data_IF_982357950972
#
_entry.id   IF_982357950972
#
_cell.length_a   1.000
_cell.length_b   1.000
_cell.length_c   1.000
_cell.angle_alpha   90.00
_cell.angle_beta   90.00
_cell.angle_gamma   90.00
#
_symmetry.space_group_name_H-M   'P 1'
#
loop_
_entity.id
_entity.type
_entity.pdbx_description
1 polymer ?
#
# COMPACT_ATOMS: atom_id res chain seq x y z
N UNK A 1 -7.20 14.93 12.89
CA UNK A 1 -7.05 14.45 12.36
C UNK A 1 -6.73 12.37 12.97
N UNK A 2 -5.91 12.88 14.47
CA UNK A 2 -5.81 11.19 14.70
C UNK A 2 -7.18 10.84 15.03
N UNK A 3 -7.83 11.10 15.60
CA UNK A 3 -8.85 11.26 16.44
C UNK A 3 -10.42 10.44 15.54
N UNK A 4 -9.90 10.85 14.33
CA UNK A 4 -10.95 10.15 13.13
C UNK A 4 -10.31 8.99 12.80
N UNK A 5 -9.43 9.00 13.02
CA UNK A 5 -8.62 7.78 12.66
C UNK A 5 -8.95 6.51 13.25
N UNK A 6 -8.64 7.05 15.09
CA UNK A 6 -9.03 5.92 15.75
C UNK A 6 -10.63 5.69 15.31
N UNK A 7 -11.78 6.37 15.35
CA UNK A 7 -12.70 6.40 15.04
C UNK A 7 -13.39 5.38 13.82
N UNK A 8 -12.50 5.94 13.18
CA UNK A 8 -13.16 4.87 11.88
C UNK A 8 -12.58 3.54 11.98
N UNK A 9 -11.58 3.07 12.65
CA UNK A 9 -10.93 1.81 13.47
C UNK A 9 -12.19 1.10 13.99
N UNK A 10 -12.52 2.37 15.14
CA UNK A 10 -13.61 1.55 15.78
C UNK A 10 -15.10 1.48 15.23
N UNK A 11 -15.53 1.79 13.93
CA UNK A 11 -16.21 1.49 13.41
C UNK A 11 -16.24 0.55 12.68
N UNK A 12 -15.07 -0.58 12.60
CA UNK A 12 -14.77 -1.17 11.64
C UNK A 12 -13.76 -1.34 10.28
N UNK A 13 -13.19 -0.05 11.03
CA UNK A 13 -11.71 0.23 9.69
C UNK A 13 -10.37 -0.23 9.93
N UNK A 14 -9.65 -0.76 9.10
CA UNK A 14 -8.43 -1.12 9.14
C UNK A 14 -7.59 0.12 9.43
N UNK A 15 -6.52 0.30 9.94
CA UNK A 15 -5.52 1.49 9.85
C UNK A 15 -4.36 0.95 9.58
N UNK A 16 -3.27 0.97 8.74
CA UNK A 16 -2.27 0.60 8.23
C UNK A 16 -1.06 1.97 9.38
N UNK A 17 -0.16 1.51 9.60
CA UNK A 17 0.61 3.09 10.32
C UNK A 17 2.31 2.12 9.92
N UNK A 18 3.35 2.79 9.47
CA UNK A 18 4.34 2.79 9.18
C UNK A 18 5.57 3.86 9.61
N UNK A 19 6.64 3.43 10.61
CA UNK A 19 7.57 4.10 11.44
C UNK A 19 6.63 4.89 12.39
N UNK A 20 7.58 6.21 12.75
CA UNK A 20 6.84 6.37 13.74
C UNK A 20 5.71 7.75 14.02
N UNK A 21 4.67 7.77 14.18
CA UNK A 21 3.18 8.75 14.59
C UNK A 21 3.41 9.67 15.67
N UNK A 22 4.39 9.49 16.69
CA UNK A 22 4.64 9.92 17.91
C UNK A 22 4.71 11.62 18.32
N UNK A 23 4.92 11.85 16.75
CA UNK A 23 4.84 13.47 16.86
C UNK A 23 3.67 14.36 16.77
N UNK A 24 3.40 15.36 17.16
CA UNK A 24 2.14 16.68 16.79
C UNK A 24 3.12 17.08 16.10
N UNK A 25 1.85 18.20 15.43
CA UNK A 25 2.18 19.38 14.72
C UNK A 25 3.26 20.37 14.99
N UNK A 26 3.62 19.91 16.17
CA UNK A 26 4.25 21.12 17.26
C UNK A 26 5.61 20.45 17.28
N UNK A 27 5.79 19.27 16.87
CA UNK A 27 7.06 18.48 16.96
C UNK A 27 6.95 17.67 18.34
N UNK A 28 6.21 17.70 19.28
CA UNK A 28 6.18 17.01 20.65
C UNK A 28 5.66 16.06 20.28
N UNK A 29 6.63 14.96 21.48
CA UNK A 29 6.33 12.96 21.73
C UNK A 29 4.52 13.57 22.28
N UNK A 30 3.88 12.39 21.74
CA UNK A 30 2.82 12.19 22.26
C UNK A 30 3.21 10.74 23.01
N UNK A 31 1.87 10.11 23.06
CA UNK A 31 1.65 9.14 23.62
C UNK A 31 0.56 7.56 22.89
N UNK A 32 0.65 8.55 21.53
CA UNK A 32 -0.86 8.02 20.76
C UNK A 32 -1.15 6.25 20.84
N UNK A 33 0.06 5.35 20.87
CA UNK A 33 0.18 3.67 20.31
C UNK A 33 0.26 3.58 22.18
N UNK A 34 0.73 4.23 22.92
CA UNK A 34 0.38 3.64 24.29
C UNK A 34 -1.03 4.05 24.99
N UNK A 35 -1.95 4.52 24.28
CA UNK A 35 -3.43 4.83 24.62
C UNK A 35 -3.75 3.75 23.68
N UNK A 36 -3.15 3.29 22.75
CA UNK A 36 -3.59 2.01 21.79
C UNK A 36 -3.05 0.38 22.89
N UNK A 37 -2.63 0.58 23.96
CA UNK A 37 -1.76 -0.29 24.84
C UNK A 37 -0.37 -1.03 23.58
N UNK A 38 0.15 -0.68 23.17
CA UNK A 38 1.23 -0.26 22.38
C UNK A 38 2.79 0.28 23.18
N UNK A 39 3.39 0.29 24.01
CA UNK A 39 4.21 0.63 24.64
C UNK A 39 5.87 0.57 23.68
N UNK A 40 5.30 2.13 22.86
CA UNK A 40 6.06 2.41 21.54
C UNK A 40 6.58 3.95 21.33
N UNK A 41 8.27 4.03 21.03
CA UNK A 41 8.50 5.49 21.44
C UNK A 41 9.04 5.38 19.83
N UNK A 42 9.25 7.16 19.36
CA UNK A 42 10.12 7.61 18.41
C UNK A 42 11.67 7.25 18.75
N UNK A 43 12.20 6.74 17.71
CA UNK A 43 13.62 7.00 18.09
C UNK A 43 14.49 7.44 16.20
N UNK A 44 15.25 8.09 16.62
CA UNK A 44 15.82 8.00 14.99
C UNK A 44 16.17 7.11 13.94
N UNK A 45 16.38 7.29 12.93
CA UNK A 45 16.70 6.03 12.39
C UNK A 45 18.45 6.06 11.70
N UNK A 46 19.08 5.45 12.41
CA UNK A 46 20.55 6.03 12.47
C UNK A 46 21.26 4.45 11.98
N UNK A 47 20.09 3.09 12.13
CA UNK A 47 20.89 2.12 11.21
C UNK A 47 20.64 2.33 9.47
N UNK A 48 21.10 1.22 8.81
CA UNK A 48 20.91 1.05 7.51
C UNK A 48 20.40 0.01 7.04
N UNK A 49 20.25 -0.85 7.75
CA UNK A 49 19.65 -2.38 7.71
C UNK A 49 18.61 -2.62 8.68
N UNK A 50 17.15 -2.96 8.17
CA UNK A 50 16.46 -3.61 9.72
C UNK A 50 15.51 -4.73 8.60
N UNK A 51 14.89 -5.38 9.57
CA UNK A 51 13.95 -6.21 9.16
C UNK A 51 12.55 -6.53 10.33
N UNK A 52 11.31 -5.95 9.48
CA UNK A 52 10.19 -6.17 9.76
C UNK A 52 10.05 -7.75 9.79
N UNK A 53 9.43 -7.93 10.87
CA UNK A 53 9.13 -9.15 10.98
C UNK A 53 7.18 -9.45 11.66
N UNK A 54 6.91 -10.11 9.99
CA UNK A 54 5.45 -10.42 10.14
C UNK A 54 4.93 -11.63 10.41
N UNK A 55 5.60 -12.11 11.47
CA UNK A 55 5.83 -13.52 11.86
C UNK A 55 6.16 -14.51 10.65
N UNK A 56 5.59 -15.30 9.54
CA UNK A 56 5.82 -15.97 8.61
C UNK A 56 6.83 -15.38 7.43
N UNK A 57 6.33 -14.27 7.21
CA UNK A 57 7.07 -13.33 6.54
C UNK A 57 7.85 -12.17 7.01
N UNK A 58 8.98 -11.97 6.82
CA UNK A 58 10.30 -11.28 7.23
C UNK A 58 10.59 -10.68 6.16
N UNK A 59 10.53 -9.21 6.05
CA UNK A 59 10.54 -8.20 4.49
C UNK A 59 12.20 -7.23 5.53
N UNK A 60 13.17 -7.44 4.34
CA UNK A 60 14.57 -6.65 4.25
C UNK A 60 14.18 -5.46 4.00
N UNK A 61 14.64 -4.56 4.86
CA UNK A 61 14.58 -3.00 4.59
C UNK A 61 15.85 -2.54 4.78
N UNK A 62 16.59 -1.83 3.41
CA UNK A 62 17.42 -1.06 3.36
C UNK A 62 17.24 0.79 3.43
N UNK A 63 18.13 1.39 3.86
CA UNK A 63 17.99 2.92 4.09
C UNK A 63 19.08 3.33 3.77
N UNK A 64 18.82 4.64 2.60
CA UNK A 64 20.43 5.81 2.22
C UNK A 64 20.73 6.89 3.08
N UNK A 65 21.69 7.25 3.37
CA UNK A 65 22.06 7.77 4.08
C UNK A 65 21.39 9.54 4.39
N UNK A 66 20.44 9.91 2.90
CA UNK A 66 20.13 10.92 2.76
C UNK A 66 18.63 10.88 3.17
N UNK A 67 17.97 9.51 3.40
CA UNK A 67 16.80 8.96 4.10
C UNK A 67 16.96 9.60 5.49
N UNK A 68 17.99 9.04 5.92
CA UNK A 68 18.51 8.63 7.35
C UNK A 68 17.94 10.20 8.34
N UNK A 69 18.22 11.01 7.60
CA UNK A 69 18.74 12.85 7.93
C UNK A 69 17.21 13.12 9.06
N UNK A 70 15.99 12.58 8.55
CA UNK A 70 14.76 13.37 9.20
C UNK A 70 13.87 12.41 9.80
N UNK A 71 14.30 11.29 9.59
CA UNK A 71 12.94 9.57 9.86
C UNK A 71 13.43 9.24 10.99
N UNK A 72 12.40 8.97 11.88
CA UNK A 72 12.17 8.32 12.85
C UNK A 72 11.43 6.71 12.75
N UNK A 73 12.22 6.07 13.22
CA UNK A 73 12.00 4.88 13.68
C UNK A 73 10.73 4.58 14.50
N UNK A 74 9.95 3.52 14.85
CA UNK A 74 9.42 3.00 16.12
C UNK A 74 10.01 2.20 17.10
N UNK A 75 10.02 2.30 18.10
CA UNK A 75 10.65 1.05 19.04
C UNK A 75 9.92 0.38 20.21
N UNK A 76 9.58 -0.70 19.73
CA UNK A 76 8.42 -1.24 20.79
C UNK A 76 9.25 -1.99 21.84
N UNK A 77 8.55 -1.66 23.19
CA UNK A 77 9.91 -2.18 24.55
C UNK A 77 9.58 -3.76 24.37
N UNK A 78 8.75 -4.67 23.69
CA UNK A 78 9.41 -5.65 23.24
C UNK A 78 10.36 -5.83 22.53
N UNK A 79 10.42 -5.20 21.76
CA UNK A 79 11.28 -5.28 20.47
C UNK A 79 10.72 -6.10 19.58
N UNK A 80 9.51 -6.35 19.08
CA UNK A 80 8.97 -6.83 17.99
C UNK A 80 8.81 -5.48 16.63
N UNK A 81 8.64 -6.10 15.82
CA UNK A 81 8.83 -4.68 14.50
C UNK A 81 7.41 -4.67 13.89
N UNK A 82 6.26 -5.91 14.18
CA UNK A 82 5.56 -5.69 13.93
C UNK A 82 4.30 -5.93 14.54
N UNK A 83 3.25 -5.42 14.73
CA UNK A 83 2.02 -5.23 15.65
C UNK A 83 0.91 -5.11 14.59
N UNK A 84 -0.45 -6.15 15.21
CA UNK A 84 -2.07 -6.06 15.42
C UNK A 84 -2.46 -5.61 16.10
N UNK A 85 -2.80 -5.26 16.37
CA UNK A 85 -3.88 -4.21 17.46
C UNK A 85 -5.54 -4.50 17.23
N UNK A 86 -6.21 -4.88 18.05
CA UNK A 86 -7.57 -4.77 17.87
C UNK A 86 -8.11 -4.08 18.64
N UNK A 87 -8.98 -3.08 17.83
CA UNK A 87 -9.61 -2.22 18.48
C UNK A 87 -11.30 -1.75 18.16
N UNK A 88 -11.50 -1.70 19.29
CA UNK A 88 -13.52 -2.00 18.46
C UNK A 88 -14.22 -2.96 18.12
N UNK A 89 -14.54 -2.25 16.75
CA UNK A 89 -14.82 -3.64 15.50
C UNK A 89 -13.81 -3.87 14.51
N UNK A 90 -12.79 -2.61 14.61
CA UNK A 90 -11.29 -2.82 13.50
C UNK A 90 -10.22 -3.30 14.08
N UNK A 91 -9.39 -3.23 13.70
CA UNK A 91 -7.98 -3.54 13.14
C UNK A 91 -6.78 -2.26 13.30
N UNK A 92 -5.48 -2.46 13.87
CA UNK A 92 -4.70 -1.31 13.78
C UNK A 92 -3.58 -1.99 13.21
N UNK A 93 -2.65 -1.94 12.15
CA UNK A 93 -1.10 -2.57 12.18
C UNK A 93 -0.17 -1.31 12.18
N UNK A 94 0.73 -1.71 12.94
CA UNK A 94 1.68 -0.99 13.10
C UNK A 94 3.21 -1.32 12.40
N UNK A 95 3.68 -1.21 11.69
CA UNK A 95 5.29 -1.34 11.26
C UNK A 95 6.09 -0.37 11.84
N UNK A 96 7.44 -0.43 12.64
CA UNK A 96 8.03 0.13 13.79
C UNK A 96 8.87 0.70 12.52
N UNK A 97 8.78 0.31 11.18
CA UNK A 97 9.88 1.14 10.06
C UNK A 97 8.97 1.64 9.00
N UNK A 98 9.20 3.06 8.52
CA UNK A 98 8.91 3.18 7.54
C UNK A 98 9.38 3.05 6.14
N UNK A 99 8.41 1.76 6.02
CA UNK A 99 8.71 1.03 4.61
C UNK A 99 9.17 1.51 3.18
N UNK A 100 8.32 2.81 3.31
CA UNK A 100 8.27 3.60 1.57
C UNK A 100 9.88 4.46 1.88
N UNK A 101 10.26 4.74 3.26
CA UNK A 101 11.16 5.68 2.88
C UNK A 101 12.85 4.42 2.41
N UNK A 102 12.44 2.91 2.58
CA UNK A 102 13.36 1.87 2.46
C UNK A 102 14.15 2.35 0.80
N UNK A 103 14.97 1.35 0.23
CA UNK A 103 15.72 1.36 -0.80
C UNK A 103 14.40 0.23 -1.75
N UNK A 104 14.03 0.71 -3.20
CA UNK A 104 13.14 -0.27 -4.15
C UNK A 104 11.69 0.52 -3.80
N UNK A 105 10.87 -0.55 -4.23
CA UNK A 105 9.25 -0.53 -4.13
C UNK A 105 9.05 -1.86 -3.05
N UNK A 106 9.81 -2.94 -3.40
CA UNK A 106 9.44 -4.72 -2.90
C UNK A 106 8.90 -4.75 -1.49
N UNK A 107 9.55 -3.68 -0.32
CA UNK A 107 9.34 -3.69 0.84
C UNK A 107 7.59 -3.40 1.29
N UNK A 108 7.43 -2.40 0.75
CA UNK A 108 5.94 -1.16 0.39
C UNK A 108 5.09 -1.83 -0.28
N UNK A 109 5.37 -2.63 -1.35
CA UNK A 109 4.46 -3.36 -2.03
C UNK A 109 4.28 -4.68 -1.19
N UNK A 110 5.41 -5.58 -0.35
CA UNK A 110 4.86 -6.53 0.27
C UNK A 110 4.26 -6.41 1.23
N UNK A 111 4.34 -5.04 2.35
CA UNK A 111 3.52 -5.31 3.28
C UNK A 111 2.07 -4.41 3.08
N UNK A 112 2.17 -3.69 2.02
CA UNK A 112 1.07 -3.34 1.49
C UNK A 112 -0.13 -4.37 1.05
N UNK A 113 0.21 -5.28 0.60
CA UNK A 113 -0.38 -6.60 -0.05
C UNK A 113 -1.04 -7.06 0.87
N UNK A 114 0.21 -7.72 1.86
CA UNK A 114 -0.16 -8.39 2.84
C UNK A 114 -1.08 -8.02 3.84
N UNK A 115 -1.54 -6.79 4.15
CA UNK A 115 -2.33 -6.18 5.02
C UNK A 115 -3.52 -5.74 4.41
N UNK A 116 -3.65 -5.44 3.10
CA UNK A 116 -4.72 -5.91 2.32
C UNK A 116 -5.47 -6.85 2.07
N UNK A 117 -4.67 -7.70 1.93
CA UNK A 117 -4.94 -9.55 2.58
C UNK A 117 -5.94 -9.45 3.44
N UNK A 118 -4.94 -9.13 4.71
CA UNK A 118 -5.65 -9.34 6.10
C UNK A 118 -7.05 -8.45 6.04
N UNK A 119 -6.99 -7.39 5.51
CA UNK A 119 -8.02 -6.42 5.56
C UNK A 119 -9.30 -7.25 4.65
N UNK A 120 -8.95 -7.97 3.74
CA UNK A 120 -10.06 -8.86 3.25
C UNK A 120 -10.16 -8.00 1.76
N UNK A 121 -9.25 -7.13 1.25
CA UNK A 121 -9.25 -6.36 0.12
C UNK A 121 -8.23 -7.16 -0.75
N UNK A 122 -9.19 -7.63 -1.80
CA UNK A 122 -8.34 -8.36 -2.78
C UNK A 122 -8.55 -7.21 -4.87
N UNK A 123 -7.05 -7.65 -4.78
CA UNK A 123 -7.17 -6.77 -6.24
C UNK A 123 -8.14 -7.13 -7.16
N UNK A 124 -8.34 -5.74 -7.74
CA UNK A 124 -9.70 -6.26 -8.92
C UNK A 124 -9.44 -6.82 -10.27
N UNK A 125 -8.47 -6.58 -10.60
CA UNK A 125 -7.93 -8.03 -11.52
C UNK A 125 -7.03 -8.90 -11.39
N UNK A 126 -7.11 -10.01 -11.95
CA UNK A 126 -6.03 -11.35 -11.95
C UNK A 126 -5.13 -11.26 -13.34
N UNK A 127 -3.92 -11.85 -13.40
CA UNK A 127 -3.16 -11.78 -14.08
C UNK A 127 -1.53 -11.66 -13.86
N UNK A 128 -0.52 -11.23 -14.42
CA UNK A 128 1.03 -11.07 -14.34
C UNK A 128 0.51 -9.53 -13.89
N UNK A 129 0.85 -9.12 -12.76
CA UNK A 129 0.64 -7.43 -12.29
C UNK A 129 2.12 -7.03 -13.59
N UNK A 130 1.57 -5.65 -14.30
CA UNK A 130 2.89 -5.34 -15.06
C UNK A 130 3.75 -4.65 -14.23
N UNK A 131 4.73 -3.91 -14.66
CA UNK A 131 6.18 -3.43 -14.21
C UNK A 131 5.46 -2.22 -13.04
N UNK A 132 6.41 -1.99 -12.17
CA UNK A 132 5.92 -1.15 -10.98
C UNK A 132 5.99 0.61 -11.39
N UNK A 133 6.63 0.30 -13.17
CA UNK A 133 6.33 2.01 -13.89
C UNK A 133 5.00 2.10 -14.53
N UNK A 134 4.28 0.89 -14.15
CA UNK A 134 2.54 0.70 -15.07
C UNK A 134 1.74 1.05 -13.98
N UNK A 135 1.28 2.12 -13.71
CA UNK A 135 -0.49 2.30 -13.19
C UNK A 135 -1.69 1.52 -14.16
N UNK A 136 -1.91 0.37 -13.03
CA UNK A 136 -3.51 -0.24 -13.81
C UNK A 136 -4.23 0.18 -12.91
N UNK A 137 -5.39 1.23 -12.90
CA UNK A 137 -6.39 1.49 -12.43
C UNK A 137 -8.19 1.61 -12.71
N UNK A 138 -8.95 0.44 -12.46
CA UNK A 138 -9.85 0.49 -12.79
C UNK A 138 -10.85 1.42 -11.85
N UNK A 139 -11.90 2.00 -12.43
CA UNK A 139 -13.30 3.02 -11.82
C UNK A 139 -14.27 2.08 -12.54
N UNK A 140 -15.16 1.67 -11.34
CA UNK A 140 -15.88 0.69 -11.79
C UNK A 140 -17.10 2.02 -11.09
N UNK A 141 -18.12 2.04 -12.49
CA UNK A 141 -19.20 2.29 -13.00
C UNK A 141 -20.30 1.93 -13.03
N UNK A 142 -21.71 2.66 -12.78
CA UNK A 142 -23.10 1.99 -12.83
C UNK A 142 -23.42 0.46 -14.23
N UNK A 143 -23.05 0.84 -15.18
CA UNK A 143 -23.07 -0.31 -16.39
C UNK A 143 -21.52 -0.46 -16.87
N UNK A 144 -20.49 -0.09 -16.34
CA UNK A 144 -19.33 -0.16 -17.38
C UNK A 144 -18.33 0.00 -16.27
N UNK A 145 -16.88 -0.47 -16.80
CA UNK A 145 -16.01 -0.28 -15.65
C UNK A 145 -14.75 0.51 -16.67
N UNK A 146 -14.30 1.58 -16.34
CA UNK A 146 -13.12 2.48 -17.26
C UNK A 146 -12.35 2.15 -16.56
N UNK A 147 -11.10 0.85 -17.38
CA UNK A 147 -9.43 0.82 -16.92
C UNK A 147 -8.77 1.93 -17.17
N UNK A 148 -8.23 2.45 -16.56
CA UNK A 148 -6.49 3.33 -17.35
C UNK A 148 -5.42 3.02 -17.03
N UNK A 149 -4.48 2.76 -18.14
CA UNK A 149 -3.16 1.82 -18.00
C UNK A 149 -2.77 3.41 -18.52
N UNK A 150 -1.33 3.60 -17.48
CA UNK A 150 -0.63 4.85 -17.79
C UNK A 150 1.01 3.82 -17.49
N UNK A 151 2.09 4.18 -18.51
CA UNK A 151 3.01 3.73 -18.52
C UNK A 151 3.83 4.88 -18.34
N UNK A 152 4.72 4.72 -17.13
CA UNK A 152 6.24 5.97 -17.04
C UNK A 152 7.28 5.36 -17.64
N UNK A 153 7.13 3.65 -17.68
CA UNK A 153 8.26 3.16 -18.09
C UNK A 153 9.20 3.55 -19.51
N UNK A 154 10.45 3.52 -20.02
CA UNK A 154 11.35 3.20 -21.08
C UNK A 154 10.96 2.15 -21.96
N UNK A 155 10.29 1.34 -21.59
CA UNK A 155 9.84 0.30 -22.47
C UNK A 155 8.22 -0.12 -22.84
N UNK A 156 8.21 -0.49 -23.99
CA UNK A 156 6.80 -1.04 -23.70
C UNK A 156 6.43 -2.06 -22.98
N UNK A 157 5.25 -2.77 -22.80
CA UNK A 157 4.96 -3.56 -21.71
C UNK A 157 3.80 -4.69 -22.14
N UNK A 158 3.89 -5.85 -22.61
CA UNK A 158 2.50 -6.15 -22.53
C UNK A 158 1.62 -6.59 -21.26
N UNK A 159 -0.14 -6.18 -21.71
CA UNK A 159 -0.69 -6.32 -20.64
C UNK A 159 -1.45 -7.33 -21.21
N UNK A 160 -1.42 -8.73 -19.94
CA UNK A 160 -2.25 -9.59 -19.53
C UNK A 160 -2.90 -9.79 -18.49
N UNK A 161 -4.42 -9.16 -18.27
CA UNK A 161 -4.78 -8.64 -17.33
C UNK A 161 -6.43 -9.41 -17.22
N UNK A 162 -6.95 -9.76 -16.67
CA UNK A 162 -8.32 -10.47 -16.35
C UNK A 162 -8.95 -10.01 -15.39
N UNK A 163 -9.82 -8.68 -16.11
CA UNK A 163 -11.15 -8.03 -14.92
C UNK A 163 -11.79 -9.25 -14.10
N UNK A 164 -11.84 -8.89 -12.32
CA UNK A 164 -12.79 -9.60 -11.82
C UNK A 164 -14.07 -9.19 -11.42
N UNK A 165 -14.20 -8.56 -12.26
CA UNK A 165 -16.08 -7.46 -11.85
C UNK A 165 -16.70 -8.32 -12.86
N UNK A 166 -16.21 -8.29 -14.14
CA UNK A 166 -16.75 -8.70 -15.91
C UNK A 166 -16.51 -9.84 -16.03
N UNK A 167 -15.11 -10.36 -15.59
CA UNK A 167 -14.70 -11.85 -16.52
C UNK A 167 -13.38 -11.10 -17.67
N UNK A 168 -13.65 -9.63 -18.32
CA UNK A 168 -13.22 -9.37 -19.14
C UNK A 168 -11.42 -9.85 -19.43
N UNK A 169 -11.11 -10.00 -20.23
CA UNK A 169 -9.32 -10.20 -20.97
C UNK A 169 -8.98 -9.29 -21.33
N UNK A 170 -7.87 -8.32 -20.82
CA UNK A 170 -7.44 -6.84 -21.20
C UNK A 170 -6.06 -7.57 -21.61
N UNK A 171 -6.12 -7.60 -22.73
CA UNK A 171 -4.62 -7.75 -23.90
C UNK A 171 -4.28 -7.52 -24.95
N UNK A 172 -2.93 -6.57 -24.31
CA UNK A 172 -3.00 -5.75 -25.86
C UNK A 172 -1.04 -4.89 -25.25
N UNK A 173 -0.41 -4.38 -26.05
CA UNK A 173 0.53 -3.91 -25.48
C UNK A 173 0.78 -2.33 -25.57
N UNK A 174 1.09 -2.13 -23.89
CA UNK A 174 0.98 -0.68 -23.46
C UNK A 174 2.40 0.18 -24.16
N UNK A 175 2.12 0.80 -25.38
CA UNK A 175 3.91 1.72 -25.26
C UNK A 175 4.17 3.04 -24.42
N UNK A 176 5.59 2.23 -24.38
CA UNK A 176 6.76 3.27 -23.14
C UNK A 176 6.45 4.82 -23.33
N UNK A 177 5.74 5.79 -22.01
CA UNK A 177 5.19 6.86 -22.04
C UNK A 177 4.04 7.05 -22.17
N UNK A 178 3.45 6.12 -22.28
CA UNK A 178 1.59 6.13 -23.06
C UNK A 178 0.50 5.81 -21.91
N UNK A 179 -0.17 6.04 -22.61
CA UNK A 179 -1.94 5.45 -22.12
C UNK A 179 -2.69 5.38 -22.52
N UNK A 180 -3.66 4.56 -22.02
CA UNK A 180 -4.23 3.41 -23.10
C UNK A 180 -5.59 4.03 -22.06
N UNK A 181 -6.77 4.36 -22.30
CA UNK A 181 -8.08 4.12 -21.71
C UNK A 181 -8.98 2.97 -22.21
N UNK A 182 -9.46 1.98 -21.66
CA UNK A 182 -10.61 0.64 -22.05
C UNK A 182 -12.05 1.06 -21.71
N UNK A 183 -12.86 1.54 -22.01
CA UNK A 183 -14.36 1.53 -21.27
C UNK A 183 -14.52 -0.25 -21.80
N UNK A 184 -15.42 -1.13 -20.03
CA UNK A 184 -15.61 -2.26 -20.44
C UNK A 184 -16.89 -2.18 -20.03
N UNK A 185 -18.58 -2.60 -21.13
CA UNK A 185 -19.57 -2.80 -20.48
C UNK A 185 -19.47 -4.12 -19.54
N UNK A 186 -20.24 -3.59 -18.68
CA UNK A 186 -20.65 -4.60 -17.16
C UNK A 186 -21.24 -5.63 -17.04
N UNK A 187 -22.35 -5.90 -18.22
CA UNK A 187 -22.93 -7.36 -18.65
C UNK A 187 -22.63 -8.65 -19.32
N UNK A 188 -21.62 -7.67 -20.41
CA UNK A 188 -20.87 -8.58 -21.39
C UNK A 188 -19.80 -8.49 -21.70
N UNK A 189 -18.80 -8.11 -20.75
CA UNK A 189 -17.51 -7.58 -20.53
C UNK A 189 -16.44 -7.19 -21.91
N UNK A 190 -17.05 -6.74 -22.58
CA UNK A 190 -16.63 -6.23 -24.06
C UNK A 190 -16.18 -5.04 -23.63
N UNK A 191 -15.02 -4.64 -24.63
CA UNK A 191 -14.78 -3.20 -24.66
C UNK A 191 -15.36 -2.53 -25.57
N UNK A 192 -16.13 -1.27 -24.95
CA UNK A 192 -17.12 -0.47 -25.82
C UNK A 192 -16.53 0.95 -26.07
N UNK A 193 -15.24 1.44 -25.59
CA UNK A 193 -14.55 1.83 -26.13
C UNK A 193 -13.25 2.07 -26.09
N UNK A 194 -12.14 2.74 -26.60
CA UNK A 194 -10.94 2.66 -26.37
C UNK A 194 -9.86 3.95 -26.81
N UNK A 195 -9.78 4.15 -26.00
CA UNK A 195 -8.42 5.89 -26.19
C UNK A 195 -7.01 5.43 -25.76
N UNK A 196 -6.21 6.22 -26.42
CA UNK A 196 -4.63 6.02 -26.46
C UNK A 196 -4.16 7.38 -26.91
N UNK A 197 -3.17 7.60 -25.59
CA UNK A 197 -2.48 8.75 -25.33
C UNK A 197 -1.02 9.09 -25.48
#
# INVERSE_FOLDING_TARGET
SWHALIKYVESGGTLLITGSLERDPRWRITQRLAALGLDAAPQPLTFRQAELDMGTDKLALSFTFEKQQFIEALAAADGETFHELSWGKGRIFVASFPVELAEGLDAAAALYSWVLRRAGIEPPFAGTPPSPGVLVRPVVMQESVLYLFVSESAADEEINLRDKTTGAELRFRLPAQRATLKLLDKHTGKVIAEYVY
#
